data_IF_079785930675
#
_entry.id   IF_079785930675
#
_cell.length_a   1.000
_cell.length_b   1.000
_cell.length_c   1.000
_cell.angle_alpha   90.00
_cell.angle_beta   90.00
_cell.angle_gamma   90.00
#
_symmetry.space_group_name_H-M   'P 1'
#
loop_
_entity.id
_entity.type
_entity.pdbx_description
1 polymer ?
#
# COMPACT_ATOMS: atom_id res chain seq x y z
N UNK A 1 20.44 -2.42 2.05
CA UNK A 1 19.17 -3.00 1.52
C UNK A 1 18.02 -2.45 1.57
N UNK A 2 17.12 -2.96 1.06
CA UNK A 2 15.54 -2.55 0.99
C UNK A 2 15.02 -2.59 2.69
N UNK A 3 14.45 -1.78 2.98
CA UNK A 3 13.83 -2.56 4.52
C UNK A 3 12.83 -3.39 4.27
N UNK A 4 12.82 -4.55 4.77
CA UNK A 4 11.83 -5.37 5.33
C UNK A 4 10.40 -5.50 5.68
N UNK A 5 10.76 -4.47 6.65
CA UNK A 5 9.62 -3.49 7.88
C UNK A 5 9.30 -2.42 7.71
N UNK A 6 8.43 -2.48 7.23
CA UNK A 6 8.16 -0.53 6.96
C UNK A 6 6.46 -0.42 7.95
N UNK A 7 6.96 0.96 8.67
CA UNK A 7 5.62 1.10 9.59
C UNK A 7 5.60 2.80 8.89
N UNK A 8 4.01 2.97 8.70
CA UNK A 8 3.75 3.99 8.42
C UNK A 8 2.66 5.26 10.17
N UNK A 9 3.23 6.27 10.34
CA UNK A 9 2.83 7.35 11.13
C UNK A 9 2.19 8.21 10.83
N UNK A 10 1.09 8.63 11.08
CA UNK A 10 0.24 9.57 10.74
C UNK A 10 0.82 10.53 11.84
N UNK A 11 1.50 11.37 11.61
CA UNK A 11 1.88 12.46 12.78
C UNK A 11 0.43 14.27 12.59
N UNK A 12 -0.28 13.80 13.45
CA UNK A 12 -1.60 14.81 13.56
C UNK A 12 -1.28 16.29 13.60
N UNK A 13 -0.37 16.40 13.91
CA UNK A 13 0.41 17.94 14.56
C UNK A 13 1.68 18.82 13.68
N UNK A 14 2.16 18.46 12.45
CA UNK A 14 2.75 19.26 12.20
C UNK A 14 2.15 18.72 10.35
N UNK A 15 3.10 19.75 9.53
CA UNK A 15 2.84 20.14 7.92
C UNK A 15 3.82 19.49 7.54
N UNK A 16 4.25 19.08 6.46
CA UNK A 16 4.82 18.59 5.92
C UNK A 16 6.43 19.50 6.02
N UNK A 17 6.48 20.61 5.41
CA UNK A 17 7.73 21.56 5.76
C UNK A 17 8.29 22.03 7.47
N UNK A 18 7.49 21.04 8.07
CA UNK A 18 7.76 21.23 9.68
C UNK A 18 8.65 19.85 9.72
N UNK A 19 8.87 19.11 9.19
CA UNK A 19 9.21 17.35 9.02
C UNK A 19 10.57 17.16 7.82
N UNK A 20 10.88 18.81 6.78
CA UNK A 20 11.44 18.35 5.91
C UNK A 20 13.25 18.55 6.70
N UNK A 21 13.28 19.43 7.21
CA UNK A 21 14.37 19.64 8.32
C UNK A 21 15.20 18.67 9.35
N UNK A 22 16.62 17.99 8.79
CA UNK A 22 17.26 16.89 9.47
C UNK A 22 16.91 16.67 11.11
N UNK A 23 17.23 17.73 11.72
CA UNK A 23 17.04 17.60 13.05
C UNK A 23 15.29 17.67 13.48
N UNK A 24 14.58 17.84 12.66
CA UNK A 24 13.30 17.25 13.08
C UNK A 24 12.99 15.43 12.93
N UNK A 25 13.64 15.41 11.26
CA UNK A 25 13.98 13.79 11.06
C UNK A 25 14.20 13.02 12.02
N UNK A 26 15.58 13.44 12.67
CA UNK A 26 16.44 12.67 13.77
C UNK A 26 15.68 12.81 14.80
N UNK A 27 14.95 13.53 15.77
CA UNK A 27 13.96 13.52 16.43
C UNK A 27 13.21 12.75 16.42
N UNK A 28 12.05 12.53 15.34
CA UNK A 28 11.19 11.51 14.74
C UNK A 28 11.71 10.38 15.23
N UNK A 29 12.68 10.08 14.27
CA UNK A 29 13.52 8.73 14.59
C UNK A 29 14.22 7.96 15.66
N UNK A 30 14.57 9.28 16.67
CA UNK A 30 14.93 8.77 18.06
C UNK A 30 13.02 8.24 18.76
N UNK A 31 12.19 8.86 18.44
CA UNK A 31 11.07 8.68 18.77
C UNK A 31 10.26 7.24 18.14
N UNK A 32 10.42 6.93 17.02
CA UNK A 32 10.36 5.98 16.68
C UNK A 32 11.25 5.16 17.16
N UNK A 33 12.58 5.04 17.24
CA UNK A 33 13.58 4.06 18.16
C UNK A 33 13.49 3.40 19.36
N UNK A 34 12.47 4.10 19.91
CA UNK A 34 11.73 4.36 21.29
C UNK A 34 10.66 2.84 21.01
N UNK A 35 10.25 3.22 20.12
CA UNK A 35 8.55 2.24 19.75
C UNK A 35 8.98 1.14 19.48
N UNK A 36 10.34 1.42 18.45
CA UNK A 36 10.75 0.12 17.75
C UNK A 36 11.80 -1.02 18.63
N UNK A 37 12.49 -0.10 19.96
CA UNK A 37 13.27 -1.12 20.34
C UNK A 37 14.21 -1.56 20.32
N UNK A 38 14.50 -0.42 18.75
CA UNK A 38 15.75 -0.88 17.92
C UNK A 38 16.18 0.06 17.42
N UNK A 39 17.64 0.52 16.98
CA UNK A 39 17.88 1.43 16.16
C UNK A 39 18.50 1.34 14.92
N UNK A 40 18.23 0.22 13.75
CA UNK A 40 18.09 0.36 12.11
C UNK A 40 17.30 0.95 11.86
N UNK A 41 16.59 2.47 12.20
CA UNK A 41 15.59 3.03 11.39
C UNK A 41 16.00 4.02 10.56
N UNK A 42 15.27 4.29 9.33
CA UNK A 42 15.29 5.09 8.58
C UNK A 42 14.07 5.65 8.14
N UNK A 43 14.29 7.24 7.66
CA UNK A 43 12.83 7.78 7.15
C UNK A 43 12.85 7.16 5.47
N UNK A 44 11.93 6.39 5.22
CA UNK A 44 11.31 6.08 3.82
C UNK A 44 10.84 6.53 2.70
N UNK A 45 9.67 8.33 3.24
CA UNK A 45 8.49 8.97 2.94
C UNK A 45 7.94 9.48 3.58
N UNK A 46 7.76 10.87 3.23
CA UNK A 46 6.47 12.03 3.93
C UNK A 46 6.12 12.46 2.93
N UNK A 47 5.07 11.92 3.45
CA UNK A 47 3.81 12.81 2.84
C UNK A 47 2.48 13.45 3.07
N UNK A 48 2.02 14.42 2.33
CA UNK A 48 1.08 15.50 3.40
C UNK A 48 -0.19 14.34 3.13
N UNK A 49 -0.88 14.32 4.73
CA UNK A 49 -1.99 13.92 4.79
C UNK A 49 -3.46 14.50 3.60
N UNK A 50 -2.93 15.44 3.07
CA UNK A 50 -4.03 15.89 2.51
C UNK A 50 -3.83 15.45 0.51
N UNK A 51 -2.70 15.19 0.16
CA UNK A 51 -2.19 14.78 -1.04
C UNK A 51 -3.18 13.61 -0.84
N UNK A 52 -2.96 12.50 -0.11
CA UNK A 52 -3.95 11.26 -0.36
C UNK A 52 -5.33 11.23 -0.22
N UNK A 53 -5.74 12.58 0.30
CA UNK A 53 -7.47 12.86 0.05
C UNK A 53 -7.62 13.48 -1.03
N UNK A 54 -6.62 13.96 -1.84
CA UNK A 54 -6.61 14.85 -3.18
C UNK A 54 -7.17 16.14 -3.15
N UNK A 55 -6.73 16.71 -2.04
CA UNK A 55 -7.52 18.06 -1.78
C UNK A 55 -6.04 19.22 -1.50
N UNK A 56 -6.60 20.65 -2.05
CA UNK A 56 -5.71 21.47 -2.13
C UNK A 56 -5.08 21.44 -0.62
N UNK A 57 -4.13 22.23 -0.44
CA UNK A 57 -3.96 22.77 1.09
C UNK A 57 -4.35 24.46 1.29
N UNK A 58 -5.03 24.71 2.67
CA UNK A 58 -5.53 25.63 2.95
C UNK A 58 -4.73 26.01 3.65
N UNK A 59 -3.91 27.64 3.82
CA UNK A 59 -3.15 28.63 4.87
C UNK A 59 -4.13 28.71 5.92
N UNK A 60 -4.43 28.06 6.91
CA UNK A 60 -5.24 28.28 7.76
C UNK A 60 -4.05 28.22 9.22
N UNK A 61 -3.72 29.54 9.69
CA UNK A 61 -2.14 29.77 10.60
C UNK A 61 -2.97 29.03 11.80
N UNK A 62 -2.33 28.54 12.68
CA UNK A 62 -2.38 27.21 13.61
C UNK A 62 -3.43 25.76 13.63
N UNK A 63 -3.71 26.19 12.07
CA UNK A 63 -3.72 24.00 11.80
C UNK A 63 -3.45 23.33 10.83
N UNK A 64 -2.72 22.34 11.51
CA UNK A 64 -1.89 21.47 10.94
C UNK A 64 -2.93 20.48 10.28
N UNK A 65 -2.34 20.10 9.05
CA UNK A 65 -3.65 19.15 8.62
C UNK A 65 -3.17 17.76 8.55
N UNK A 66 -1.86 17.49 9.19
CA UNK A 66 -0.98 15.73 9.55
C UNK A 66 -0.10 15.66 8.20
N UNK A 67 1.00 14.72 8.80
CA UNK A 67 1.60 14.11 7.56
C UNK A 67 1.94 12.79 8.21
N UNK A 68 2.05 12.08 6.87
CA UNK A 68 2.17 10.39 7.19
C UNK A 68 3.61 10.31 6.68
N UNK A 69 5.05 9.74 7.99
CA UNK A 69 5.93 9.08 7.92
C UNK A 69 6.22 7.80 7.78
N UNK A 70 6.74 7.20 6.80
CA UNK A 70 7.01 6.36 6.56
C UNK A 70 8.52 5.76 7.35
N UNK A 71 8.61 4.99 8.19
CA UNK A 71 9.66 4.57 8.66
C UNK A 71 10.54 2.84 8.00
N UNK A 72 11.65 2.96 8.18
CA UNK A 72 12.08 1.28 7.48
C UNK A 72 12.42 0.92 8.65
N UNK A 73 12.99 -0.09 8.62
CA UNK A 73 13.91 -1.15 9.71
C UNK A 73 14.42 -2.62 8.80
N UNK A 74 15.42 -3.20 9.45
CA UNK A 74 15.70 -4.35 8.76
C UNK A 74 15.45 -5.42 10.11
N UNK A 75 14.57 -4.72 11.44
CA UNK A 75 14.25 -5.23 12.19
C UNK A 75 12.80 -5.92 12.07
N UNK A 76 12.33 -6.88 12.57
CA UNK A 76 11.26 -6.74 12.93
C UNK A 76 10.30 -5.89 13.50
N UNK A 77 9.19 -5.82 13.54
CA UNK A 77 8.12 -5.21 15.09
C UNK A 77 8.14 -5.33 16.17
N UNK A 78 8.16 -4.19 17.34
CA UNK A 78 7.75 -4.65 18.62
C UNK A 78 6.73 -5.18 18.96
N UNK A 79 6.70 -5.96 19.82
CA UNK A 79 5.28 -6.71 20.48
C UNK A 79 4.06 -5.09 20.79
N UNK A 80 4.20 -4.11 20.83
CA UNK A 80 3.62 -3.02 20.80
C UNK A 80 3.21 -2.41 19.63
N UNK A 81 4.23 -2.21 18.35
CA UNK A 81 3.72 -1.97 17.42
C UNK A 81 2.76 -2.77 16.78
N UNK A 82 2.95 -4.20 17.27
CA UNK A 82 2.17 -5.22 16.62
C UNK A 82 0.74 -5.49 17.48
N UNK A 83 0.59 -4.94 18.50
CA UNK A 83 -0.46 -5.18 19.42
C UNK A 83 -1.42 -3.26 18.95
N UNK A 84 -0.50 -2.46 18.71
CA UNK A 84 -1.04 -1.28 18.23
C UNK A 84 -1.80 -1.51 17.12
N UNK A 85 -1.58 -2.35 15.71
CA UNK A 85 -1.81 -2.42 14.56
C UNK A 85 -3.23 -3.74 14.76
N UNK A 86 -3.19 -4.54 15.46
CA UNK A 86 -3.90 -5.63 16.00
C UNK A 86 -5.44 -5.11 15.48
N UNK A 87 -5.90 -6.38 14.97
CA UNK A 87 -7.54 -6.32 14.85
C UNK A 87 -8.53 -5.61 15.68
N UNK A 88 -8.12 -6.01 16.79
CA UNK A 88 -8.53 -5.48 18.18
C UNK A 88 -8.88 -4.15 18.46
N UNK A 89 -7.38 -3.34 18.07
CA UNK A 89 -7.07 -2.13 18.53
C UNK A 89 -7.73 -1.32 17.11
N UNK A 90 -8.04 -2.07 15.81
CA UNK A 90 -9.07 -1.52 14.79
C UNK A 90 -9.94 -1.32 15.21
N UNK A 91 -10.92 -2.57 16.34
CA UNK A 91 -12.59 -2.61 16.45
C UNK A 91 -12.22 -1.29 17.44
N UNK A 92 -11.32 -1.18 18.43
CA UNK A 92 -11.67 -0.13 19.48
C UNK A 92 -11.38 1.32 18.42
N UNK A 93 -10.92 1.42 17.35
CA UNK A 93 -10.77 2.86 16.95
C UNK A 93 -11.95 2.97 16.34
N UNK A 94 -12.41 1.68 15.45
CA UNK A 94 -13.82 1.76 14.79
C UNK A 94 -15.22 2.51 15.87
N UNK A 95 -14.74 2.15 17.42
CA UNK A 95 -15.71 2.39 18.50
C UNK A 95 -15.47 4.03 19.24
N UNK A 96 -14.09 5.14 18.30
CA UNK A 96 -13.78 5.93 18.82
C UNK A 96 -12.81 5.55 20.43
N UNK A 97 -12.46 4.28 20.57
CA UNK A 97 -11.62 3.93 21.73
C UNK A 97 -10.29 3.68 21.51
N UNK A 98 -9.21 3.95 22.65
CA UNK A 98 -7.74 3.84 21.89
C UNK A 98 -7.52 2.80 21.80
N UNK A 99 -6.31 2.51 20.88
CA UNK A 99 -5.94 1.35 20.30
C UNK A 99 -5.03 0.14 21.65
N UNK A 100 -4.82 -0.72 21.66
CA UNK A 100 -3.70 -1.51 22.42
C UNK A 100 -2.68 -1.44 22.33
N UNK A 101 -1.81 0.02 22.71
CA UNK A 101 -0.43 0.47 22.41
C UNK A 101 0.10 0.23 24.12
N UNK A 102 0.81 0.10 24.31
CA UNK A 102 1.39 -0.03 25.56
C UNK A 102 3.16 1.49 25.52
N UNK A 103 2.88 1.95 24.70
CA UNK A 103 4.06 2.84 23.75
C UNK A 103 3.62 4.03 23.22
N UNK A 104 2.07 4.28 23.53
CA UNK A 104 1.49 5.53 22.97
C UNK A 104 2.08 6.84 22.81
N UNK A 105 2.98 6.94 24.29
CA UNK A 105 3.29 8.04 25.03
C UNK A 105 4.80 8.19 24.40
N UNK A 106 5.66 7.44 23.93
CA UNK A 106 6.99 7.45 23.24
C UNK A 106 7.14 8.65 21.99
N UNK A 107 5.96 8.77 21.48
CA UNK A 107 6.27 10.50 20.84
C UNK A 107 5.92 11.77 21.27
N UNK A 108 5.26 11.92 22.30
CA UNK A 108 4.95 12.88 23.30
C UNK A 108 6.29 13.58 24.19
N UNK A 109 6.52 14.69 23.86
CA UNK A 109 5.50 15.61 23.97
C UNK A 109 5.47 16.14 22.56
N UNK A 110 6.89 15.53 21.80
CA UNK A 110 7.11 16.51 20.39
C UNK A 110 6.20 15.82 19.00
N UNK A 111 5.56 14.94 19.33
CA UNK A 111 4.82 14.70 18.23
C UNK A 111 3.42 14.07 18.59
N UNK A 112 2.37 14.19 18.06
CA UNK A 112 0.95 13.72 18.05
C UNK A 112 0.51 12.51 17.09
N UNK A 113 0.89 11.68 17.70
CA UNK A 113 1.13 10.23 16.64
C UNK A 113 -1.01 9.88 16.75
N UNK A 114 -1.32 9.73 15.62
CA UNK A 114 -2.69 9.20 15.09
C UNK A 114 -2.74 7.70 15.41
N UNK A 115 -2.71 7.01 16.25
CA UNK A 115 -2.54 5.44 16.56
C UNK A 115 -3.42 4.45 15.83
N UNK A 116 -4.10 5.10 15.69
CA UNK A 116 -5.44 4.71 14.48
C UNK A 116 -5.34 4.59 13.43
N UNK A 117 -4.21 5.62 12.99
CA UNK A 117 -3.97 5.59 11.17
C UNK A 117 -2.43 4.69 11.23
N UNK A 118 -1.76 4.33 12.26
CA UNK A 118 -0.92 3.02 11.89
C UNK A 118 -1.04 2.14 11.25
N UNK A 119 -0.14 1.80 10.08
CA UNK A 119 0.14 0.38 9.12
C UNK A 119 1.03 0.21 9.28
N UNK A 120 1.32 -1.28 9.25
CA UNK A 120 2.46 -2.04 9.41
C UNK A 120 2.56 -2.72 7.99
N UNK A 121 3.62 -3.05 7.06
CA UNK A 121 3.95 -3.16 6.34
C UNK A 121 4.72 -4.53 6.19
N UNK A 122 5.08 -5.94 5.83
CA UNK A 122 6.53 -6.73 5.21
C UNK A 122 7.04 -6.54 3.93
N UNK A 123 7.56 -5.35 3.37
CA UNK A 123 7.61 -5.87 2.19
C UNK A 123 8.66 -7.01 1.94
N UNK A 124 8.77 -8.13 1.11
CA UNK A 124 9.55 -9.00 0.68
C UNK A 124 10.26 -8.18 -0.84
N UNK A 125 11.54 -8.36 -0.98
CA UNK A 125 12.35 -8.02 -2.09
C UNK A 125 11.85 -8.81 -3.21
N UNK A 126 11.18 -8.08 -4.16
CA UNK A 126 10.45 -8.67 -5.45
C UNK A 126 11.64 -9.39 -5.75
N UNK A 127 11.70 -10.79 -6.35
CA UNK A 127 12.70 -11.53 -6.79
C UNK A 127 12.99 -10.16 -8.18
N UNK A 128 14.64 -9.84 -8.08
CA UNK A 128 14.69 -8.63 -9.35
C UNK A 128 14.90 -9.95 -10.42
N UNK A 129 13.45 -9.65 -11.27
CA UNK A 129 14.03 -10.36 -11.95
C UNK A 129 15.48 -9.59 -12.93
N UNK A 130 16.64 -10.09 -13.49
CA UNK A 130 17.32 -9.83 -14.10
C UNK A 130 16.82 -9.10 -15.14
N UNK A 131 16.72 -7.92 -15.08
CA UNK A 131 16.54 -6.85 -16.38
C UNK A 131 17.19 -7.28 -17.42
N UNK A 132 16.75 -7.39 -18.58
CA UNK A 132 17.49 -7.40 -19.76
C UNK A 132 18.78 -7.02 -20.14
N UNK A 133 19.69 -7.79 -20.00
CA UNK A 133 21.31 -7.17 -19.88
C UNK A 133 21.11 -5.98 -20.99
N UNK A 134 21.00 -4.67 -20.37
CA UNK A 134 21.89 -3.53 -21.42
C UNK A 134 23.29 -3.68 -21.95
N UNK A 135 23.10 -4.23 -22.95
CA UNK A 135 24.27 -4.50 -24.21
C UNK A 135 24.55 -2.82 -24.56
N UNK A 136 25.94 -3.09 -25.38
CA UNK A 136 26.76 -1.45 -25.16
C UNK A 136 25.78 -0.90 -25.91
N UNK A 137 24.70 -1.26 -26.65
CA UNK A 137 23.54 -0.37 -28.10
C UNK A 137 24.33 -0.26 -28.78
N UNK A 138 25.92 -0.55 -29.39
CA UNK A 138 26.64 -0.25 -30.33
C UNK A 138 27.02 -1.05 -30.87
N UNK A 139 26.47 -1.45 -32.32
CA UNK A 139 26.89 -2.72 -33.15
C UNK A 139 28.07 -2.09 -33.69
N UNK A 140 28.79 -3.23 -33.48
CA UNK A 140 30.64 -3.28 -33.99
C UNK A 140 31.04 -3.23 -35.34
N UNK A 141 31.37 -2.65 -36.07
CA UNK A 141 31.67 -2.83 -37.54
C UNK A 141 31.88 -3.67 -38.71
N UNK A 142 30.96 -4.71 -39.12
CA UNK A 142 30.53 -5.83 -39.57
C UNK A 142 29.82 -6.83 -38.48
N UNK A 143 29.64 -6.71 -37.61
CA UNK A 143 28.24 -7.34 -36.94
C UNK A 143 27.16 -7.10 -37.68
N UNK A 144 26.11 -8.57 -37.59
CA UNK A 144 24.92 -8.30 -37.66
C UNK A 144 24.00 -8.37 -36.51
N UNK A 145 22.84 -7.12 -36.55
CA UNK A 145 21.78 -6.93 -35.72
C UNK A 145 21.19 -8.39 -35.09
N UNK A 146 21.67 -8.62 -34.01
CA UNK A 146 20.70 -9.69 -33.50
C UNK A 146 19.98 -9.01 -32.15
N UNK A 147 18.17 -8.90 -32.78
CA UNK A 147 17.46 -8.57 -31.68
C UNK A 147 16.98 -9.41 -30.43
N UNK A 148 16.48 -8.59 -29.08
CA UNK A 148 16.65 -9.81 -28.34
C UNK A 148 14.99 -10.39 -28.43
N UNK A 149 15.03 -11.47 -28.26
CA UNK A 149 13.57 -12.57 -28.89
C UNK A 149 13.04 -11.71 -28.22
N UNK A 150 11.74 -11.45 -28.89
CA UNK A 150 10.39 -11.20 -28.38
C UNK A 150 9.75 -12.06 -27.51
N UNK A 151 9.55 -11.14 -26.12
CA UNK A 151 8.79 -11.87 -24.95
C UNK A 151 8.01 -12.95 -25.82
N UNK A 152 7.72 -13.73 -25.13
CA UNK A 152 6.64 -14.96 -25.76
C UNK A 152 5.24 -14.15 -25.03
N UNK A 153 4.51 -13.79 -26.25
CA UNK A 153 3.15 -13.01 -25.91
C UNK A 153 2.20 -14.10 -25.04
N UNK A 154 1.69 -13.26 -24.22
CA UNK A 154 0.54 -14.26 -23.09
C UNK A 154 -0.27 -14.58 -23.94
N UNK A 155 -0.39 -16.35 -23.59
CA UNK A 155 -1.76 -16.59 -24.22
C UNK A 155 -3.09 -15.75 -23.69
N UNK A 156 -3.42 -15.27 -25.12
CA UNK A 156 -4.73 -14.71 -24.63
C UNK A 156 -5.93 -15.34 -24.38
N UNK A 157 -5.85 -17.03 -25.45
CA UNK A 157 -6.34 -17.59 -25.94
C UNK A 157 -7.69 -17.71 -24.66
N UNK A 158 -7.36 -18.78 -23.41
CA UNK A 158 -8.22 -18.89 -22.29
C UNK A 158 -9.18 -17.44 -21.92
N UNK A 159 -8.41 -16.36 -21.70
CA UNK A 159 -9.50 -14.73 -21.09
C UNK A 159 -10.68 -14.94 -22.19
N UNK A 160 -10.27 -15.22 -23.66
CA UNK A 160 -11.36 -14.74 -24.92
C UNK A 160 -11.91 -15.53 -24.57
N UNK A 161 -11.94 -17.25 -24.66
CA UNK A 161 -12.59 -17.92 -24.42
C UNK A 161 -14.01 -17.76 -23.10
N UNK A 162 -13.35 -17.87 -21.84
CA UNK A 162 -13.65 -17.25 -20.23
C UNK A 162 -14.90 -16.10 -20.86
N UNK A 163 -14.34 -14.76 -21.48
CA UNK A 163 -15.52 -13.73 -21.93
C UNK A 163 -16.43 -14.12 -22.82
N UNK A 164 -16.29 -14.71 -24.25
CA UNK A 164 -17.34 -15.06 -24.64
C UNK A 164 -18.21 -16.56 -23.90
N UNK A 165 -17.74 -17.87 -23.78
CA UNK A 165 -18.36 -18.45 -23.47
C UNK A 165 -19.59 -18.77 -22.94
N UNK A 166 -19.20 -17.74 -21.22
CA UNK A 166 -20.06 -17.23 -20.42
C UNK A 166 -21.34 -17.01 -20.61
N UNK A 167 -20.78 -15.68 -21.12
CA UNK A 167 -22.58 -14.87 -21.88
C UNK A 167 -23.01 -15.46 -22.04
N UNK A 168 -22.63 -16.14 -23.59
CA UNK A 168 -23.54 -16.88 -24.38
C UNK A 168 -24.05 -18.31 -23.49
N UNK A 169 -23.40 -18.69 -22.38
CA UNK A 169 -24.02 -20.04 -21.99
C UNK A 169 -25.41 -19.68 -20.90
N UNK A 170 -25.12 -18.58 -20.23
CA UNK A 170 -26.23 -17.27 -19.74
C UNK A 170 -27.35 -17.26 -21.13
N UNK A 171 -27.21 -16.27 -21.81
CA UNK A 171 -28.59 -16.02 -22.54
C UNK A 171 -29.14 -17.52 -23.16
N UNK A 172 -28.29 -18.30 -23.53
CA UNK A 172 -28.63 -20.20 -23.81
C UNK A 172 -29.89 -20.45 -22.89
N UNK A 173 -29.27 -20.32 -21.80
CA UNK A 173 -30.07 -21.01 -20.24
C UNK A 173 -31.27 -19.71 -20.07
N UNK A 174 -31.02 -18.60 -20.09
CA UNK A 174 -32.35 -17.77 -20.04
C UNK A 174 -33.60 -17.85 -21.47
N UNK A 175 -32.72 -18.43 -22.68
CA UNK A 175 -33.74 -18.80 -23.52
C UNK A 175 -34.10 -19.89 -23.14
N UNK A 176 -33.74 -21.34 -23.09
CA UNK A 176 -34.42 -22.41 -22.60
C UNK A 176 -35.47 -21.50 -21.19
N UNK A 177 -35.20 -21.43 -20.26
CA UNK A 177 -35.96 -20.90 -19.44
C UNK A 177 -37.47 -20.20 -20.05
N UNK A 178 -37.29 -19.29 -20.47
CA UNK A 178 -38.30 -18.64 -21.49
C UNK A 178 -38.88 -19.17 -22.24
N UNK A 179 -37.88 -20.37 -22.94
CA UNK A 179 -39.08 -21.15 -23.59
C UNK A 179 -40.01 -22.05 -22.84
N UNK A 180 -39.28 -22.97 -21.62
CA UNK A 180 -39.92 -23.27 -21.06
C UNK A 180 -41.08 -23.23 -20.09
N UNK A 181 -40.96 -21.54 -19.69
CA UNK A 181 -42.36 -21.10 -19.27
C UNK A 181 -43.43 -20.59 -20.22
N UNK A 182 -43.08 -19.91 -21.35
CA UNK A 182 -44.22 -20.34 -22.85
C UNK A 182 -44.49 -21.38 -22.79
N UNK A 183 -44.20 -21.88 -23.72
CA UNK A 183 -44.53 -23.49 -23.79
C UNK A 183 -45.09 -24.04 -22.90
N UNK A 184 -44.41 -24.31 -22.24
CA UNK A 184 -44.98 -25.50 -20.60
C UNK A 184 -45.82 -24.97 -19.67
N UNK A 185 -46.30 -23.87 -19.71
CA UNK A 185 -46.57 -23.18 -18.28
C UNK A 185 -47.75 -22.30 -18.94
N UNK A 186 -47.71 -22.70 -20.22
CA UNK A 186 -48.96 -21.38 -20.29
C UNK A 186 -50.26 -21.97 -20.36
N UNK A 187 -50.42 -21.85 -18.91
CA UNK A 187 -52.45 -21.90 -18.39
C UNK A 187 -52.96 -21.63 -19.50
N UNK A 188 -53.51 -21.76 -20.21
CA UNK A 188 -54.54 -20.76 -21.30
C UNK A 188 -55.37 -21.66 -21.86
N UNK A 189 -55.70 -23.01 -21.51
CA UNK A 189 -56.77 -23.83 -21.17
C UNK A 189 -56.94 -24.34 -19.86
#
# INVERSE_FOLDING_TARGET
GDAPFQAEFLVGDRNVEELLPDAARELFLQAAAGVWQRGDLHVINVTSALDRGGRVPLPIEGRREGVYVQVGSHSPFSPCLEAAASPQSRSRCHRGQRPLASCYDTFAPHFSIRWCNLTLLQVWPSPTTPGPGWGSGVLEEGADFEPPTPAVPPELLPGFLVTLLVPLAVAALLCLILGHLMCCRREGV
#
